data_IF_109561681796
#
_entry.id   IF_109561681796
#
_cell.length_a   1.000
_cell.length_b   1.000
_cell.length_c   1.000
_cell.angle_alpha   90.00
_cell.angle_beta   90.00
_cell.angle_gamma   90.00
#
_symmetry.space_group_name_H-M   'P 1'
#
loop_
_entity.id
_entity.type
_entity.pdbx_description
1 polymer ?
#
# COMPACT_ATOMS: atom_id res chain seq x y z
N UNK A 1 11.44 -6.57 -2.58
CA UNK A 1 9.65 -7.03 -2.01
C UNK A 1 8.94 -8.25 -1.87
N UNK A 2 8.75 -8.23 -0.19
CA UNK A 2 8.06 -9.17 0.04
C UNK A 2 6.87 -9.42 -0.31
N UNK A 3 6.68 -10.79 -0.97
CA UNK A 3 4.51 -10.74 -1.78
C UNK A 3 4.16 -11.36 -0.47
N UNK A 4 4.76 -11.73 0.56
CA UNK A 4 3.44 -11.91 1.68
C UNK A 4 3.23 -10.37 2.05
N UNK A 5 3.92 -9.66 2.59
CA UNK A 5 3.74 -8.31 2.97
C UNK A 5 2.53 -7.94 2.56
N UNK A 6 2.99 -7.50 0.55
CA UNK A 6 1.71 -7.46 -0.05
C UNK A 6 0.78 -7.72 -0.04
N UNK A 7 0.12 -9.20 -0.03
CA UNK A 7 -0.64 -9.45 0.18
C UNK A 7 -1.92 -9.38 1.10
N UNK A 8 -0.81 -9.51 2.55
CA UNK A 8 -1.49 -9.16 3.78
C UNK A 8 -1.56 -7.41 3.72
N UNK A 9 -0.92 -7.08 3.33
CA UNK A 9 -1.79 -5.33 3.08
C UNK A 9 -2.84 -5.20 2.04
N UNK A 10 -3.05 -5.92 1.13
CA UNK A 10 -3.90 -5.75 -0.20
C UNK A 10 -5.74 -6.42 0.90
N UNK A 11 -5.28 -7.63 1.53
CA UNK A 11 -6.54 -8.39 2.18
C UNK A 11 -7.26 -6.98 2.71
N UNK A 12 -5.84 -6.21 4.04
CA UNK A 12 -6.77 -5.06 4.70
C UNK A 12 -7.80 -3.70 3.65
N UNK A 13 -7.52 -3.59 2.47
CA UNK A 13 -7.50 -2.57 1.73
C UNK A 13 -8.95 -2.77 1.11
N UNK A 14 -10.36 -2.18 1.22
CA UNK A 14 -11.35 -2.97 0.85
C UNK A 14 -12.13 -1.84 -0.94
N UNK A 15 -11.03 -0.99 -0.99
CA UNK A 15 -11.11 -0.64 -2.38
C UNK A 15 -10.67 -1.40 -3.47
N UNK A 16 -11.49 -1.00 -4.81
CA UNK A 16 -11.51 -1.57 -6.20
C UNK A 16 -10.04 -1.54 -6.67
N UNK A 17 -9.66 -0.65 -5.94
CA UNK A 17 -8.23 -0.18 -6.60
C UNK A 17 -7.13 0.47 -5.73
N UNK A 18 -5.69 0.07 -5.99
CA UNK A 18 -4.70 0.35 -4.97
C UNK A 18 -3.92 1.36 -5.26
N UNK A 19 -3.45 2.37 -4.63
CA UNK A 19 -2.42 3.27 -5.37
C UNK A 19 -1.24 2.61 -4.76
N UNK A 20 0.27 2.87 -5.57
CA UNK A 20 1.47 2.25 -4.32
C UNK A 20 2.17 3.33 -5.41
N UNK A 21 2.52 3.99 -3.77
CA UNK A 21 4.12 5.33 -3.92
C UNK A 21 5.59 4.50 -3.30
N UNK A 22 6.45 4.86 -4.61
CA UNK A 22 7.49 4.84 -4.33
C UNK A 22 8.48 6.22 -4.31
N UNK A 23 9.43 6.05 -3.88
CA UNK A 23 10.90 7.13 -3.94
C UNK A 23 11.74 7.11 -4.29
N UNK A 24 12.28 5.63 -3.92
CA UNK A 24 12.96 4.80 -4.28
C UNK A 24 12.84 3.52 -4.53
N UNK A 25 14.35 2.75 -5.14
CA UNK A 25 13.90 1.35 -4.85
C UNK A 25 14.43 1.07 -3.41
N UNK A 26 14.63 1.64 -2.51
CA UNK A 26 15.15 0.79 -1.42
C UNK A 26 14.34 1.97 -0.01
N UNK A 27 13.81 2.85 -0.39
CA UNK A 27 12.48 3.80 0.34
C UNK A 27 10.88 2.88 0.83
N UNK A 28 10.59 3.43 2.09
CA UNK A 28 9.36 2.66 2.18
C UNK A 28 8.48 2.76 1.43
N UNK A 29 7.37 1.50 0.98
CA UNK A 29 6.60 1.78 -0.08
C UNK A 29 5.40 2.13 0.50
N UNK A 30 4.31 3.37 -0.03
CA UNK A 30 2.87 3.96 0.87
C UNK A 30 1.96 2.87 -0.34
N UNK A 31 1.01 1.93 0.29
CA UNK A 31 0.15 1.67 -0.04
C UNK A 31 -1.24 2.75 0.38
N UNK A 32 -2.23 2.68 -0.37
CA UNK A 32 -3.52 3.27 -0.20
C UNK A 32 -4.39 2.80 -1.19
N UNK A 33 -5.94 2.89 -0.66
CA UNK A 33 -7.16 2.38 -1.38
C UNK A 33 -7.55 3.73 -2.25
N UNK A 34 -8.21 3.67 -3.43
CA UNK A 34 -8.33 4.49 -4.05
C UNK A 34 -9.92 4.72 -4.00
N UNK A 35 -10.98 5.48 -3.25
CA UNK A 35 -12.22 5.57 -3.04
C UNK A 35 -12.94 6.64 -3.65
N UNK A 36 -13.93 6.55 -4.49
CA UNK A 36 -14.77 7.43 -5.14
C UNK A 36 -15.70 8.00 -3.86
N UNK A 37 -15.66 7.98 -2.81
CA UNK A 37 -16.01 8.43 -1.70
C UNK A 37 -15.28 8.71 -1.13
N UNK A 38 -15.62 10.16 -0.56
CA UNK A 38 -14.99 10.92 0.41
C UNK A 38 -14.54 9.87 2.02
N UNK A 39 -14.62 9.31 2.27
CA UNK A 39 -14.29 8.35 3.74
C UNK A 39 -13.72 9.30 4.18
N UNK A 40 -13.82 9.42 5.77
CA UNK A 40 -13.05 10.20 6.79
C UNK A 40 -12.19 9.04 6.97
N UNK A 41 -12.04 7.92 6.99
CA UNK A 41 -10.98 7.15 6.86
C UNK A 41 -10.45 6.27 5.86
N UNK A 42 -9.40 7.46 5.92
CA UNK A 42 -7.89 6.79 4.64
C UNK A 42 -6.89 6.39 5.17
N UNK A 43 -7.13 4.39 4.87
CA UNK A 43 -6.07 3.66 5.51
C UNK A 43 -5.02 3.69 4.75
N UNK A 44 -3.62 3.79 5.76
CA UNK A 44 -2.43 4.16 4.49
C UNK A 44 -1.94 3.04 5.40
N UNK A 45 -1.04 1.98 4.60
CA UNK A 45 -0.15 0.92 4.83
C UNK A 45 1.38 1.42 4.68
N UNK A 46 2.67 0.39 5.44
CA UNK A 46 4.05 1.00 4.95
C UNK A 46 4.70 -0.71 4.37
N UNK A 47 5.26 -0.48 3.53
CA UNK A 47 5.61 -1.71 3.17
C UNK A 47 7.23 -1.15 3.23
N UNK A 48 8.17 -1.98 4.23
CA UNK A 48 9.82 -2.13 3.40
C UNK A 48 10.46 -2.74 2.72
N UNK A 49 10.67 -2.43 1.71
CA UNK A 49 11.43 -3.04 0.58
C UNK A 49 12.76 -3.91 0.86
N UNK A 50 12.92 -5.23 0.81
CA UNK A 50 13.91 -5.95 1.04
C UNK A 50 14.66 -5.27 0.30
N UNK A 51 16.45 -5.16 0.22
CA UNK A 51 17.25 -4.88 -0.07
C UNK A 51 17.81 -6.11 -1.02
N UNK A 52 17.96 -6.42 -2.34
CA UNK A 52 18.73 -7.52 -3.24
C UNK A 52 20.07 -7.15 -3.98
#
# INVERSE_FOLDING_TARGET
MNSTYLIEALNVIKDDYVSLDFETSLSPIMLRGITEKESEFEYKHIIMPLKI
#
